data_IF_305172028485
#
_entry.id   IF_305172028485
#
_cell.length_a   1.000
_cell.length_b   1.000
_cell.length_c   1.000
_cell.angle_alpha   90.00
_cell.angle_beta   90.00
_cell.angle_gamma   90.00
#
_symmetry.space_group_name_H-M   'P 1'
#
loop_
_entity.id
_entity.type
_entity.pdbx_description
1 polymer ?
#
# COMPACT_ATOMS: atom_id res chain seq x y z
N UNK A 1 0.41 -17.39 -8.24
CA UNK A 1 -1.49 -17.29 -8.29
C UNK A 1 -2.17 -15.79 -8.40
N UNK A 2 -3.10 -15.49 -9.62
CA UNK A 2 -2.76 -14.23 -9.73
C UNK A 2 -3.58 -12.94 -8.58
N UNK A 3 -2.74 -12.12 -8.18
CA UNK A 3 -2.75 -11.17 -7.67
C UNK A 3 -3.52 -9.91 -8.27
N UNK A 4 -4.06 -10.22 -9.46
CA UNK A 4 -5.47 -9.43 -10.39
C UNK A 4 -6.06 -9.66 -9.61
N UNK A 5 -6.88 -10.53 -9.03
CA UNK A 5 -8.20 -10.54 -8.01
C UNK A 5 -7.66 -9.29 -6.88
N UNK A 6 -6.62 -8.77 -6.18
CA UNK A 6 -6.31 -8.17 -5.41
C UNK A 6 -6.73 -6.33 -6.23
N UNK A 7 -6.76 -6.29 -7.37
CA UNK A 7 -7.07 -5.42 -7.89
C UNK A 7 -8.30 -4.82 -8.58
N UNK A 8 -9.06 -5.80 -7.87
CA UNK A 8 -10.71 -5.74 -9.17
C UNK A 8 -11.74 -4.36 -9.04
N UNK A 9 -11.04 -4.14 -7.17
CA UNK A 9 -11.97 -2.95 -7.02
C UNK A 9 -12.15 -1.57 -7.83
N UNK A 10 -10.74 -1.55 -8.62
CA UNK A 10 -10.83 0.02 -9.68
C UNK A 10 -11.07 -0.74 -11.17
N UNK A 11 -10.70 -1.75 -11.43
CA UNK A 11 -10.41 -2.21 -12.77
C UNK A 11 -12.48 -2.23 -13.74
N UNK A 12 -12.84 -2.27 -12.62
CA UNK A 12 -14.32 -3.07 -12.95
C UNK A 12 -15.23 -2.00 -13.49
N UNK A 13 -15.10 -0.78 -13.65
CA UNK A 13 -15.45 0.32 -14.74
C UNK A 13 -14.62 0.08 -15.93
N UNK A 14 -13.79 -0.26 -16.27
CA UNK A 14 -13.22 -0.63 -17.84
C UNK A 14 -14.03 -1.75 -18.06
N UNK A 15 -14.50 -2.94 -17.57
CA UNK A 15 -15.20 -3.99 -18.10
C UNK A 15 -16.46 -3.78 -18.67
N UNK A 16 -17.30 -3.11 -17.59
CA UNK A 16 -18.63 -2.23 -18.14
C UNK A 16 -18.52 -1.37 -19.72
N UNK A 17 -17.48 -0.63 -19.93
CA UNK A 17 -17.46 -0.15 -21.16
C UNK A 17 -17.29 -0.53 -21.99
N UNK A 18 -16.81 -1.96 -22.34
CA UNK A 18 -16.72 -2.88 -23.26
C UNK A 18 -17.76 -3.70 -23.48
N UNK A 19 -18.57 -3.80 -22.47
CA UNK A 19 -19.91 -4.26 -22.64
C UNK A 19 -20.96 -3.91 -23.44
N UNK A 20 -21.18 -2.64 -23.03
CA UNK A 20 -21.74 -1.62 -23.71
C UNK A 20 -21.69 -1.06 -25.30
N UNK A 21 -20.58 -1.35 -25.02
CA UNK A 21 -20.36 -1.51 -26.81
C UNK A 21 -20.79 -2.50 -27.61
N UNK A 22 -21.07 -3.80 -27.03
CA UNK A 22 -21.45 -4.79 -27.37
C UNK A 22 -23.07 -5.26 -27.46
N UNK A 23 -24.05 -4.52 -27.20
CA UNK A 23 -25.38 -4.98 -26.46
C UNK A 23 -26.52 -3.38 -27.23
N UNK A 24 -25.98 -3.36 -28.56
CA UNK A 24 -26.86 -2.74 -29.32
C UNK A 24 -28.49 -3.72 -29.77
N UNK A 25 -28.95 -4.27 -28.94
CA UNK A 25 -30.34 -4.93 -29.36
C UNK A 25 -31.23 -4.71 -27.97
N UNK A 26 -32.22 -4.26 -27.46
CA UNK A 26 -33.43 -4.12 -26.87
C UNK A 26 -33.89 -4.46 -25.27
N UNK A 27 -32.59 -4.19 -23.73
CA UNK A 27 -32.59 -4.13 -22.91
C UNK A 27 -32.53 -2.64 -22.48
N UNK A 28 -33.74 -1.75 -21.61
CA UNK A 28 -33.58 -0.54 -21.07
C UNK A 28 -32.74 -0.54 -19.93
N UNK A 29 -31.44 0.02 -20.15
CA UNK A 29 -31.13 -0.36 -18.92
C UNK A 29 -30.85 0.93 -17.69
N UNK A 30 -30.87 1.32 -16.89
CA UNK A 30 -30.70 2.36 -16.15
C UNK A 30 -29.37 3.19 -16.52
N UNK A 31 -29.78 4.81 -17.23
CA UNK A 31 -28.63 5.73 -16.97
C UNK A 31 -27.55 5.48 -15.22
N UNK A 32 -26.89 4.69 -15.62
CA UNK A 32 -25.40 4.90 -14.35
C UNK A 32 -24.89 6.05 -14.24
N UNK A 33 -25.01 7.02 -13.94
CA UNK A 33 -24.68 8.70 -13.77
C UNK A 33 -23.17 8.84 -12.55
N UNK A 34 -22.71 7.53 -12.41
CA UNK A 34 -21.89 7.81 -10.73
C UNK A 34 -21.14 5.86 -11.02
N UNK A 35 -20.05 5.65 -11.25
CA UNK A 35 -19.02 4.04 -10.59
C UNK A 35 -19.40 4.08 -9.28
N UNK A 36 -20.40 3.83 -8.77
CA UNK A 36 -20.54 3.33 -7.31
C UNK A 36 -21.07 2.27 -7.67
N UNK A 37 -20.90 0.78 -8.37
CA UNK A 37 -21.15 -0.26 -7.82
C UNK A 37 -20.77 -0.87 -6.73
N UNK A 38 -22.01 -1.21 -6.01
CA UNK A 38 -22.26 -1.47 -4.76
C UNK A 38 -22.00 -3.45 -4.66
N UNK A 39 -20.61 -3.44 -5.23
CA UNK A 39 -20.22 -5.44 -5.68
C UNK A 39 -20.92 -5.71 -4.19
N UNK A 40 -21.60 -6.94 -4.50
CA UNK A 40 -22.99 -7.97 -3.46
C UNK A 40 -21.43 -8.35 -2.39
N UNK A 41 -21.46 -8.29 -1.34
CA UNK A 41 -21.24 -8.59 -0.26
C UNK A 41 -20.65 -10.42 -0.45
N UNK A 42 -20.53 -11.13 -0.87
CA UNK A 42 -20.26 -12.44 -1.26
C UNK A 42 -19.52 -12.26 -2.25
N UNK A 43 -19.69 -11.52 -3.21
CA UNK A 43 -18.60 -11.28 -4.08
C UNK A 43 -17.03 -10.38 -3.30
N UNK A 44 -17.34 -9.72 -2.82
CA UNK A 44 -16.70 -8.80 -1.41
C UNK A 44 -15.47 -9.65 -0.89
N UNK A 45 -16.14 -10.90 -0.27
CA UNK A 45 -15.61 -11.74 0.66
C UNK A 45 -14.79 -12.64 -0.34
N UNK A 46 -15.03 -12.93 -1.52
CA UNK A 46 -14.57 -13.86 -2.34
C UNK A 46 -13.04 -13.19 -2.41
N UNK A 47 -13.25 -11.86 -2.96
CA UNK A 47 -12.06 -11.26 -3.35
C UNK A 47 -10.82 -10.82 -2.53
N UNK A 48 -11.75 -11.05 -1.29
CA UNK A 48 -10.84 -10.84 -0.02
C UNK A 48 -9.85 -12.28 0.32
N UNK A 49 -10.78 -13.17 0.65
CA UNK A 49 -10.03 -14.48 0.37
C UNK A 49 -8.78 -14.46 -0.36
N UNK A 50 -9.27 -14.18 -1.71
CA UNK A 50 -8.06 -14.67 -2.40
C UNK A 50 -7.22 -13.75 -2.61
N UNK A 51 -6.89 -12.66 -1.72
CA UNK A 51 -5.99 -11.54 -1.76
C UNK A 51 -5.52 -12.08 -0.52
N UNK A 52 -5.86 -12.25 0.92
CA UNK A 52 -5.38 -13.28 1.92
C UNK A 52 -4.54 -14.45 1.73
N UNK A 53 -4.81 -15.62 0.67
CA UNK A 53 -4.05 -16.08 0.06
C UNK A 53 -2.64 -15.71 -0.98
N UNK A 54 -2.78 -14.68 -1.70
CA UNK A 54 -1.65 -14.73 -2.43
C UNK A 54 -0.71 -13.90 -1.52
N UNK A 55 -1.40 -12.96 -0.88
CA UNK A 55 -0.60 -11.88 0.16
C UNK A 55 0.44 -12.96 1.73
N UNK A 56 -0.41 -13.76 1.53
CA UNK A 56 0.47 -15.08 2.75
C UNK A 56 1.43 -16.02 1.56
N UNK A 57 0.92 -15.75 0.03
CA UNK A 57 2.19 -16.61 -0.11
C UNK A 57 3.47 -15.24 -0.68
N UNK A 58 3.38 -14.65 -0.52
CA UNK A 58 4.21 -13.62 -0.16
C UNK A 58 4.41 -12.69 -1.68
N UNK A 59 3.09 -12.17 -2.08
CA UNK A 59 2.95 -11.69 -3.19
C UNK A 59 3.15 -10.39 -2.73
N UNK A 60 3.54 -9.37 -3.34
CA UNK A 60 4.04 -8.30 -2.48
C UNK A 60 2.92 -6.84 -2.72
N UNK A 61 2.19 -7.02 -3.69
CA UNK A 61 0.71 -6.30 -4.79
C UNK A 61 -0.36 -6.64 -4.00
N UNK A 62 -0.62 -8.36 -3.23
CA UNK A 62 -1.53 -8.72 -2.97
C UNK A 62 -1.72 -8.12 -1.27
N UNK A 63 -0.44 -7.89 -0.62
CA UNK A 63 -0.03 -7.40 0.73
C UNK A 63 -0.48 -6.14 0.92
N UNK A 64 0.32 -5.06 -0.17
CA UNK A 64 -0.27 -3.63 -0.35
C UNK A 64 -1.54 -3.62 -0.58
N UNK A 65 -2.33 -3.99 -1.42
CA UNK A 65 -3.90 -4.28 -1.32
C UNK A 65 -4.27 -4.59 -0.50
N UNK A 66 -3.92 -5.83 0.18
CA UNK A 66 -4.83 -6.00 1.98
C UNK A 66 -4.08 -4.11 2.69
N UNK A 67 -3.51 -4.22 2.89
CA UNK A 67 -3.03 -2.82 3.82
C UNK A 67 -3.69 -1.76 3.56
N UNK A 68 -4.28 -1.35 2.24
CA UNK A 68 -5.13 -0.30 2.03
C UNK A 68 -6.80 -0.85 1.80
N UNK A 69 -6.88 -2.29 2.17
CA UNK A 69 -8.36 -2.84 2.36
C UNK A 69 -8.39 -2.37 3.96
N UNK A 70 -7.83 -2.90 4.83
CA UNK A 70 -7.19 -2.51 6.35
C UNK A 70 -7.67 -0.82 6.67
N UNK A 71 -6.76 -0.53 5.72
CA UNK A 71 -6.90 1.30 6.08
C UNK A 71 -7.81 1.68 5.66
N UNK A 72 -8.54 2.35 4.43
CA UNK A 72 -9.60 2.75 3.96
C UNK A 72 -10.61 2.00 4.36
N UNK A 73 -10.85 0.87 4.78
CA UNK A 73 -12.21 0.02 5.12
C UNK A 73 -13.40 -0.23 3.74
N UNK A 74 -12.98 -0.47 2.60
CA UNK A 74 -13.77 -0.71 1.63
C UNK A 74 -13.85 -2.41 1.33
N UNK A 75 -13.34 -3.13 1.98
CA UNK A 75 -13.67 -4.53 1.79
C UNK A 75 -14.02 -5.34 3.18
N UNK A 76 -13.32 -4.53 4.29
CA UNK A 76 -13.42 -5.14 5.41
C UNK A 76 -13.61 -3.89 6.62
N UNK A 77 -14.20 -3.67 7.69
CA UNK A 77 -13.89 -2.60 8.80
C UNK A 77 -12.46 -1.95 9.10
N UNK A 78 -12.23 -1.24 9.00
CA UNK A 78 -10.82 -0.40 9.04
C UNK A 78 -10.14 -0.77 10.66
N UNK A 79 -8.58 -1.35 10.04
CA UNK A 79 -8.14 -1.77 11.27
C UNK A 79 -6.81 -1.51 10.85
N UNK A 80 -6.31 -0.39 11.49
CA UNK A 80 -5.12 0.22 11.15
C UNK A 80 -3.81 -0.73 11.88
N UNK A 81 -3.80 -1.18 12.59
CA UNK A 81 -2.66 -2.22 13.27
C UNK A 81 -2.60 -3.70 12.17
N UNK A 82 -3.77 -4.25 11.48
CA UNK A 82 -3.39 -5.26 10.34
C UNK A 82 -2.80 -4.49 8.77
N UNK A 83 -3.72 -2.92 8.69
CA UNK A 83 -2.83 -2.68 7.93
C UNK A 83 -1.04 -2.34 7.99
N UNK A 84 -1.15 -1.92 9.07
CA UNK A 84 0.60 -1.96 9.44
C UNK A 84 1.06 -3.20 9.11
N UNK A 85 0.41 -4.33 9.53
CA UNK A 85 1.00 -5.73 9.34
C UNK A 85 1.17 -6.03 7.62
N UNK A 86 0.31 -5.40 6.69
CA UNK A 86 0.47 -5.84 5.58
C UNK A 86 1.08 -4.50 4.57
N UNK A 87 1.47 -3.43 5.40
CA UNK A 87 2.05 -2.54 5.12
C UNK A 87 4.24 -2.88 4.97
N UNK A 88 3.75 -3.55 6.26
CA UNK A 88 5.41 -4.01 6.71
C UNK A 88 6.09 -5.09 5.43
N UNK A 89 4.90 -5.83 5.39
CA UNK A 89 5.41 -7.14 4.80
C UNK A 89 5.60 -6.81 3.52
N UNK A 90 4.66 -5.92 1.98
CA UNK A 90 4.83 -5.31 1.13
C UNK A 90 6.15 -4.23 1.46
N UNK A 91 6.94 -3.48 2.05
CA UNK A 91 7.87 -2.73 1.89
C UNK A 91 9.06 -3.76 2.35
N UNK A 92 9.17 -4.61 2.87
CA UNK A 92 10.06 -5.44 3.11
C UNK A 92 10.67 -5.99 1.72
N UNK A 93 9.68 -5.64 0.83
CA UNK A 93 9.63 -6.62 -0.78
C UNK A 93 10.33 -5.22 -1.61
N UNK A 94 10.18 -4.16 -1.04
CA UNK A 94 10.62 -2.86 -2.00
C UNK A 94 9.22 -2.38 -2.71
N UNK A 95 8.07 -2.84 -1.94
CA UNK A 95 6.97 -2.07 -2.67
C UNK A 95 6.87 -0.52 -2.38
N UNK A 96 7.15 0.30 -3.28
CA UNK A 96 7.16 1.85 -2.80
C UNK A 96 5.81 2.24 -2.48
N UNK A 97 4.56 2.13 -2.76
CA UNK A 97 3.57 2.61 -2.50
C UNK A 97 3.18 2.27 -0.82
N UNK A 98 3.83 0.71 -0.62
CA UNK A 98 3.65 0.60 0.46
C UNK A 98 4.38 1.11 1.51
N UNK A 99 5.78 1.53 0.94
CA UNK A 99 7.14 2.20 1.85
C UNK A 99 6.27 4.13 2.49
N UNK A 100 5.95 4.07 1.05
CA UNK A 100 5.14 5.71 1.58
C UNK A 100 4.37 5.55 2.69
N UNK A 101 2.98 4.18 2.11
CA UNK A 101 1.90 4.42 3.32
C UNK A 101 2.45 4.18 4.81
N UNK A 102 3.23 3.24 4.82
CA UNK A 102 3.85 2.88 5.86
C UNK A 102 4.47 4.13 6.59
N UNK A 103 5.35 4.74 5.85
CA UNK A 103 5.97 5.79 6.77
C UNK A 103 4.82 7.13 7.32
N UNK A 104 3.44 7.74 6.33
CA UNK A 104 2.94 8.03 7.37
C UNK A 104 1.60 7.78 8.06
N UNK A 105 2.26 6.22 8.28
CA UNK A 105 1.53 5.33 9.29
C UNK A 105 2.20 5.61 10.45
N UNK A 106 3.67 6.02 10.69
CA UNK A 106 4.45 6.06 11.76
C UNK A 106 4.32 7.64 12.19
N UNK A 107 4.47 8.30 11.00
CA UNK A 107 4.65 9.64 11.37
C UNK A 107 3.50 10.35 11.81
N UNK A 108 1.90 10.17 11.54
CA UNK A 108 0.66 10.19 12.05
C UNK A 108 0.03 9.04 12.89
N UNK A 109 0.78 8.48 13.42
CA UNK A 109 0.55 6.98 14.67
C UNK A 109 -0.72 6.31 14.38
N UNK A 110 -1.16 5.70 13.04
CA UNK A 110 -1.78 5.14 12.69
C UNK A 110 -1.82 3.93 12.96
N UNK A 111 -2.71 3.27 13.92
CA UNK A 111 -2.43 1.85 14.54
C UNK A 111 -1.09 1.23 15.12
N UNK A 112 -0.07 2.61 15.26
CA UNK A 112 0.99 2.34 15.99
C UNK A 112 1.25 3.89 16.74
N UNK A 113 2.28 3.95 17.67
CA UNK A 113 2.51 4.57 18.46
C UNK A 113 3.13 5.94 17.33
N UNK A 114 2.76 7.10 17.29
CA UNK A 114 4.02 7.99 16.58
C UNK A 114 5.90 8.04 16.87
N UNK A 115 6.48 7.87 15.50
CA UNK A 115 7.92 7.49 15.44
C UNK A 115 8.35 7.98 14.43
N UNK A 116 8.97 9.27 14.47
CA UNK A 116 9.17 10.32 13.33
C UNK A 116 11.11 9.48 13.00
N UNK A 117 11.50 9.00 13.87
CA UNK A 117 12.54 8.15 13.55
C UNK A 117 12.47 6.89 12.18
N UNK A 118 11.52 6.20 12.45
CA UNK A 118 10.98 4.99 11.64
C UNK A 118 10.68 5.80 10.25
N UNK A 119 9.14 6.83 10.25
CA UNK A 119 9.23 7.45 9.81
C UNK A 119 9.98 8.01 8.71
N UNK A 120 10.75 8.88 8.76
CA UNK A 120 11.91 9.22 8.27
C UNK A 120 12.80 8.19 7.69
N UNK A 121 13.42 7.02 7.83
CA UNK A 121 14.44 5.58 7.68
C UNK A 121 13.44 5.04 6.48
N UNK A 122 11.61 5.10 6.40
CA UNK A 122 10.91 4.32 5.43
C UNK A 122 10.91 5.55 4.03
N UNK A 123 10.55 6.64 4.31
CA UNK A 123 10.97 7.85 3.83
C UNK A 123 11.83 7.59 2.55
N UNK A 124 13.37 7.87 3.79
CA UNK A 124 14.62 8.00 2.76
C UNK A 124 14.73 6.59 1.72
N UNK A 125 13.88 5.33 2.59
CA UNK A 125 14.26 4.22 1.91
C UNK A 125 13.55 4.19 0.46
N UNK A 126 11.98 4.42 0.61
CA UNK A 126 10.96 4.62 -0.60
C UNK A 126 11.35 5.70 -1.63
N UNK A 127 12.49 6.73 -1.15
CA UNK A 127 13.05 7.84 -1.82
C UNK A 127 13.91 7.02 -2.62
N UNK A 128 14.62 6.01 -2.08
CA UNK A 128 15.91 5.42 -2.75
C UNK A 128 15.25 3.97 -4.01
N UNK A 129 13.93 3.92 -3.60
CA UNK A 129 13.58 3.20 -4.23
C UNK A 129 12.81 3.39 -5.47
N UNK A 130 12.53 4.81 -5.56
CA UNK A 130 12.10 6.00 -6.65
C UNK A 130 10.94 6.52 -6.72
N UNK A 131 10.58 6.98 -4.86
CA UNK A 131 9.27 7.73 -4.81
C UNK A 131 9.94 9.24 -4.26
N UNK A 132 9.81 10.13 -5.21
CA UNK A 132 10.28 11.60 -4.71
C UNK A 132 9.95 12.31 -4.14
N UNK A 133 8.13 11.86 -3.86
CA UNK A 133 7.17 12.51 -2.87
C UNK A 133 7.75 12.21 -1.65
N UNK A 134 8.13 10.76 -1.39
CA UNK A 134 8.82 10.02 -0.12
C UNK A 134 9.74 10.95 0.22
N UNK A 135 11.15 11.60 -0.32
CA UNK A 135 11.74 12.54 -0.22
C UNK A 135 11.73 13.37 0.67
N UNK A 136 10.49 14.57 0.03
CA UNK A 136 10.02 15.30 0.48
C UNK A 136 9.53 15.21 2.34
N UNK A 137 8.70 14.07 2.31
CA UNK A 137 8.12 13.86 3.25
C UNK A 137 9.31 13.39 4.52
N UNK A 138 10.21 12.29 4.20
CA UNK A 138 11.30 12.59 5.29
C UNK A 138 11.86 13.99 5.48
N UNK A 139 12.16 14.74 5.06
CA UNK A 139 12.38 16.30 5.05
C UNK A 139 11.58 16.80 6.52
N UNK A 140 10.56 16.61 6.11
CA UNK A 140 8.90 16.46 7.42
C UNK A 140 9.44 15.96 8.45
N UNK A 141 9.78 14.63 8.26
CA UNK A 141 9.96 13.83 9.72
C UNK A 141 11.48 14.29 10.33
N UNK A 142 12.01 14.78 9.41
CA UNK A 142 13.83 14.87 10.40
C UNK A 142 13.50 16.56 10.93
N UNK A 143 12.73 17.25 10.53
CA UNK A 143 12.06 18.63 11.42
C UNK A 143 11.37 18.02 12.48
N UNK A 144 10.84 17.20 12.59
CA UNK A 144 10.21 16.47 13.93
C UNK A 144 10.76 15.51 14.67
N UNK A 145 12.32 15.85 14.89
CA UNK A 145 13.19 15.00 15.69
C UNK A 145 14.07 15.76 15.72
N UNK A 146 14.32 15.57 17.08
CA UNK A 146 15.98 15.90 17.76
C UNK A 146 17.37 15.59 17.16
N UNK A 147 18.02 16.78 16.88
CA UNK A 147 19.40 16.49 16.22
C UNK A 147 20.17 14.84 16.59
N UNK A 148 20.03 14.60 17.82
CA UNK A 148 20.83 13.16 18.46
C UNK A 148 19.49 11.84 17.74
N UNK A 149 18.55 11.89 17.42
CA UNK A 149 17.49 11.12 17.10
C UNK A 149 17.55 11.50 15.42
N UNK A 150 17.68 12.41 15.12
CA UNK A 150 18.22 12.40 12.99
C UNK A 150 19.69 11.73 13.00
N UNK A 151 20.65 12.05 14.14
CA UNK A 151 21.96 11.48 13.96
C UNK A 151 21.68 9.82 13.41
N UNK A 152 21.45 9.15 15.15
CA UNK A 152 20.48 8.14 14.76
C UNK A 152 19.95 7.11 13.63
N UNK A 153 19.29 8.21 13.02
CA UNK A 153 18.20 7.59 11.91
C UNK A 153 18.97 7.73 11.08
N UNK A 154 20.24 8.58 10.63
CA UNK A 154 21.20 8.53 9.63
C UNK A 154 22.42 7.50 9.82
N UNK A 155 22.93 6.85 11.25
CA UNK A 155 23.86 5.86 11.22
C UNK A 155 23.48 5.11 10.97
N UNK A 156 21.84 4.45 11.36
CA UNK A 156 20.96 3.19 10.59
C UNK A 156 20.82 2.90 9.50
N UNK A 157 20.97 4.29 8.63
CA UNK A 157 20.48 4.16 7.38
C UNK A 157 21.82 3.99 6.46
N UNK A 158 23.49 4.83 7.02
CA UNK A 158 24.46 4.16 6.28
C UNK A 158 24.75 2.85 6.80
N UNK A 159 24.43 2.05 7.80
CA UNK A 159 24.86 0.86 8.23
C UNK A 159 24.46 -0.21 7.14
N UNK A 160 23.12 0.06 7.00
CA UNK A 160 22.11 -0.73 5.97
C UNK A 160 22.23 -0.76 4.47
N UNK A 161 23.01 0.49 3.89
CA UNK A 161 23.54 0.60 3.25
C UNK A 161 24.79 -0.23 2.61
N UNK A 162 25.37 0.29 3.88
CA UNK A 162 26.83 -0.29 3.71
C UNK A 162 26.67 -2.32 3.65
N UNK A 163 25.42 -2.61 4.12
CA UNK A 163 25.33 -3.83 3.94
C UNK A 163 24.68 -4.73 2.84
N UNK A 164 23.86 -3.73 1.96
CA UNK A 164 23.08 -3.82 0.78
C UNK A 164 24.10 -4.15 -0.13
N UNK A 165 24.89 -2.68 -0.14
CA UNK A 165 26.39 -2.94 -1.53
C UNK A 165 27.49 -4.11 -0.97
N UNK A 166 27.20 -4.38 0.27
CA UNK A 166 28.01 -5.74 0.57
C UNK A 166 27.65 -7.34 -0.25
N UNK A 167 25.98 -7.35 0.10
CA UNK A 167 25.16 -8.18 -0.91
C UNK A 167 25.49 -8.54 -2.26
N UNK A 168 25.86 -6.74 -2.97
CA UNK A 168 25.61 -7.05 -4.55
C UNK A 168 27.12 -7.18 -5.18
N UNK A 169 28.24 -7.33 -4.26
CA UNK A 169 29.54 -7.89 -4.82
C UNK A 169 29.71 -9.38 -4.60
N UNK A 170 28.93 -10.18 -3.72
CA UNK A 170 29.00 -11.53 -3.76
C UNK A 170 28.14 -11.93 -4.54
#
# INVERSE_FOLDING_TARGET
MNSSYCKFYSISCLLLLFINQLSAEGLNLPTITSCTFNVPQEQQAFMLDRCLVAAKAGDKEAQYQLGLYYSDGKLVTANYPEALYWFKQASAQAQVDAQVRLGYMYLQGQGVPVNNLQAYIIFKIAGINGSDEAMDEADVAADLMSPQELQQANYILGKTFRRYLKNIKE
#
